data_IF_787141727095
#
_entry.id   IF_787141727095
#
_cell.length_a   1.000
_cell.length_b   1.000
_cell.length_c   1.000
_cell.angle_alpha   90.00
_cell.angle_beta   90.00
_cell.angle_gamma   90.00
#
_symmetry.space_group_name_H-M   'P 1'
#
loop_
_entity.id
_entity.type
_entity.pdbx_description
1 polymer ?
#
# COMPACT_ATOMS: atom_id res chain seq x y z
N UNK A 1 -15.53 36.43 5.18
CA UNK A 1 -16.83 35.15 5.60
C UNK A 1 -16.37 33.98 4.29
N UNK A 2 -16.75 34.96 2.88
CA UNK A 2 -16.54 34.31 1.42
C UNK A 2 -15.25 34.37 1.01
N UNK A 3 -14.20 35.13 1.86
CA UNK A 3 -12.60 34.64 1.09
C UNK A 3 -11.88 33.51 1.90
N UNK A 4 -12.71 32.77 3.12
CA UNK A 4 -11.58 31.87 2.99
C UNK A 4 -12.36 30.51 2.56
N UNK A 5 -13.79 30.99 2.45
CA UNK A 5 -14.02 29.61 1.24
C UNK A 5 -13.24 29.25 -0.06
N UNK A 6 -12.89 30.26 -0.80
CA UNK A 6 -12.13 30.30 -2.15
C UNK A 6 -10.77 29.86 -2.04
N UNK A 7 -10.23 30.67 -1.03
CA UNK A 7 -8.74 29.94 -0.74
C UNK A 7 -8.65 28.25 -0.39
N UNK A 8 -9.53 27.93 0.66
CA UNK A 8 -9.63 26.34 0.77
C UNK A 8 -10.10 25.63 -0.62
N UNK A 9 -10.93 25.97 -1.37
CA UNK A 9 -11.18 25.80 -2.71
C UNK A 9 -10.24 25.26 -3.83
N UNK A 10 -9.43 26.48 -3.42
CA UNK A 10 -8.13 26.59 -4.70
C UNK A 10 -7.27 25.25 -4.00
N UNK A 11 -6.98 25.58 -2.88
CA UNK A 11 -6.04 24.81 -2.37
C UNK A 11 -6.20 22.93 -2.04
N UNK A 12 -7.27 22.67 -2.39
CA UNK A 12 -8.13 21.26 -2.55
C UNK A 12 -8.18 21.16 -4.14
N UNK A 13 -8.25 22.13 -5.10
CA UNK A 13 -8.08 21.68 -6.34
C UNK A 13 -6.23 20.89 -6.77
N UNK A 14 -5.61 22.41 -6.61
CA UNK A 14 -3.87 21.94 -6.44
C UNK A 14 -3.95 20.48 -5.67
N UNK A 15 -3.77 20.21 -4.81
CA UNK A 15 -4.27 18.61 -3.82
C UNK A 15 -4.68 17.70 -4.72
N UNK A 16 -5.78 17.61 -5.53
CA UNK A 16 -5.99 16.68 -6.44
C UNK A 16 -5.22 17.04 -7.68
N UNK A 17 -4.95 17.59 -7.99
CA UNK A 17 -3.86 18.12 -9.46
C UNK A 17 -2.48 17.53 -8.93
N UNK A 18 -2.14 17.75 -7.79
CA UNK A 18 -0.96 16.83 -7.58
C UNK A 18 -0.72 15.54 -7.36
N UNK A 19 -2.43 15.06 -6.54
CA UNK A 19 -1.97 13.78 -7.16
C UNK A 19 -2.66 13.30 -8.34
N UNK A 20 -3.16 14.13 -9.53
CA UNK A 20 -3.18 12.76 -10.61
C UNK A 20 -1.94 12.73 -11.26
N UNK A 21 -0.86 14.20 -10.73
CA UNK A 21 0.10 14.28 -11.90
C UNK A 21 0.89 12.87 -11.07
N UNK A 22 1.29 12.63 -9.71
CA UNK A 22 1.96 11.35 -9.08
C UNK A 22 1.12 10.45 -9.22
N UNK A 23 0.07 10.51 -9.49
CA UNK A 23 -0.66 8.90 -10.35
C UNK A 23 -0.04 8.47 -11.76
N UNK A 24 0.84 9.62 -12.23
CA UNK A 24 0.87 9.34 -13.93
C UNK A 24 2.19 8.84 -13.77
N UNK A 25 3.16 9.05 -12.52
CA UNK A 25 4.74 8.38 -11.98
C UNK A 25 5.54 9.06 -13.19
N UNK A 26 5.94 10.65 -12.57
CA UNK A 26 6.59 11.60 -13.39
C UNK A 26 7.75 11.36 -13.77
N UNK A 27 8.53 10.50 -13.06
CA UNK A 27 9.98 9.72 -13.10
C UNK A 27 9.95 8.80 -14.30
N UNK A 28 8.99 7.48 -14.06
CA UNK A 28 8.72 7.16 -15.25
C UNK A 28 8.26 7.73 -16.60
N UNK A 29 7.91 8.26 -16.50
CA UNK A 29 7.18 9.15 -17.87
C UNK A 29 8.10 9.39 -18.25
N UNK A 30 8.99 10.78 -17.37
CA UNK A 30 9.99 10.95 -18.45
C UNK A 30 10.98 9.70 -18.81
N UNK A 31 11.56 8.79 -18.35
CA UNK A 31 12.49 7.81 -18.77
C UNK A 31 11.90 7.50 -20.32
N UNK A 32 10.01 6.97 -20.05
CA UNK A 32 9.88 6.79 -21.18
C UNK A 32 10.14 7.75 -22.36
N UNK A 33 9.64 9.00 -22.20
CA UNK A 33 9.97 10.46 -23.25
C UNK A 33 11.55 10.05 -23.72
N UNK A 34 12.47 9.97 -22.76
CA UNK A 34 13.93 10.24 -22.79
C UNK A 34 14.29 9.09 -23.74
N UNK A 35 14.05 7.51 -23.77
CA UNK A 35 14.02 6.30 -24.57
C UNK A 35 13.66 6.43 -25.56
N UNK A 36 12.49 7.41 -26.04
CA UNK A 36 11.59 7.86 -27.29
C UNK A 36 12.59 8.41 -27.94
N UNK A 37 13.13 9.47 -27.21
CA UNK A 37 14.20 10.14 -27.76
C UNK A 37 15.22 10.54 -28.80
N UNK A 38 16.03 9.52 -27.60
CA UNK A 38 17.38 8.92 -27.42
C UNK A 38 17.33 7.46 -27.55
N UNK A 39 17.44 6.29 -28.47
CA UNK A 39 17.60 5.06 -29.11
C UNK A 39 19.15 4.59 -28.00
N UNK A 40 20.02 5.03 -27.46
CA UNK A 40 20.97 4.97 -26.56
C UNK A 40 20.95 4.71 -25.10
N UNK A 41 19.51 5.68 -24.71
CA UNK A 41 19.04 5.64 -23.53
C UNK A 41 19.03 4.45 -22.80
N UNK A 42 19.90 4.23 -21.67
CA UNK A 42 19.50 3.27 -21.07
C UNK A 42 18.96 3.68 -19.42
N UNK A 43 18.21 2.88 -18.88
CA UNK A 43 17.42 3.47 -17.76
C UNK A 43 18.14 3.76 -16.45
N UNK A 44 18.25 4.07 -15.53
CA UNK A 44 19.41 3.91 -14.68
C UNK A 44 18.57 2.84 -13.32
N UNK A 45 19.50 1.76 -13.46
CA UNK A 45 19.70 0.76 -12.36
C UNK A 45 19.72 1.15 -11.03
N UNK A 46 18.70 0.71 -9.98
CA UNK A 46 19.42 0.57 -8.81
C UNK A 46 20.08 -0.97 -8.22
N UNK A 47 20.69 -0.85 -7.63
CA UNK A 47 21.47 -1.90 -7.09
C UNK A 47 20.52 -3.17 -5.97
N UNK A 48 19.52 -2.60 -5.94
CA UNK A 48 17.99 -3.04 -5.11
C UNK A 48 18.02 -4.86 -5.15
N UNK A 49 18.57 -5.30 -6.25
CA UNK A 49 18.57 -6.98 -5.63
C UNK A 49 20.07 -7.21 -4.65
N UNK A 50 21.00 -6.05 -4.77
CA UNK A 50 22.24 -6.51 -3.55
C UNK A 50 21.87 -6.16 -2.24
N UNK A 51 20.82 -5.04 -1.87
CA UNK A 51 20.47 -5.11 -0.73
C UNK A 51 19.32 -6.05 0.02
N UNK A 52 18.46 -6.57 -1.09
CA UNK A 52 17.33 -7.66 -0.64
C UNK A 52 18.50 -9.08 0.08
N UNK A 53 19.44 -9.44 -1.05
CA UNK A 53 20.45 -10.54 -0.96
C UNK A 53 21.02 -10.45 0.39
N UNK A 54 21.73 -9.41 0.85
CA UNK A 54 22.42 -9.23 2.01
C UNK A 54 21.48 -9.06 3.14
N UNK A 55 20.08 -8.79 3.45
CA UNK A 55 19.19 -8.73 3.72
C UNK A 55 18.42 -9.83 4.46
N UNK A 56 18.19 -11.08 3.30
CA UNK A 56 18.19 -12.52 2.98
C UNK A 56 19.03 -13.58 3.74
N UNK A 57 20.30 -13.11 3.60
CA UNK A 57 21.25 -13.71 3.60
C UNK A 57 21.23 -13.99 5.50
N UNK A 58 21.42 -12.49 6.08
CA UNK A 58 21.15 -12.75 7.63
C UNK A 58 20.16 -12.84 8.41
N UNK A 59 18.75 -12.94 7.64
CA UNK A 59 17.58 -13.79 8.11
C UNK A 59 17.41 -15.07 7.72
N UNK A 60 18.55 -15.96 6.94
CA UNK A 60 18.37 -17.28 6.91
C UNK A 60 19.25 -17.86 7.83
N UNK A 61 20.46 -17.10 8.13
CA UNK A 61 21.93 -17.90 8.59
C UNK A 61 22.16 -16.94 10.11
N UNK A 62 21.58 -15.67 10.09
CA UNK A 62 22.04 -14.33 11.39
C UNK A 62 21.39 -14.96 12.82
N UNK A 63 22.17 -14.29 13.47
CA UNK A 63 21.50 -14.04 14.69
C UNK A 63 21.07 -12.87 15.37
N UNK A 64 20.33 -12.52 15.91
CA UNK A 64 19.12 -11.46 16.45
C UNK A 64 20.02 -10.51 16.53
N UNK A 65 20.99 -9.59 17.04
CA UNK A 65 21.96 -8.75 16.60
C UNK A 65 22.18 -8.41 15.21
N UNK A 66 22.62 -9.03 14.71
CA UNK A 66 23.18 -9.20 13.41
C UNK A 66 21.63 -8.59 12.71
N UNK A 67 20.63 -9.51 12.71
CA UNK A 67 19.08 -9.11 12.01
C UNK A 67 19.09 -7.55 12.43
N UNK A 68 19.30 -7.28 13.60
CA UNK A 68 18.79 -5.64 14.00
C UNK A 68 19.62 -4.65 13.02
N UNK A 69 20.77 -5.06 12.97
CA UNK A 69 21.84 -4.50 12.36
C UNK A 69 21.72 -4.14 10.77
N UNK A 70 21.45 -5.28 10.13
CA UNK A 70 21.17 -5.34 8.63
C UNK A 70 20.21 -4.81 8.41
N UNK A 71 18.84 -4.94 9.18
CA UNK A 71 17.46 -4.09 8.85
C UNK A 71 17.87 -2.84 8.90
N UNK A 72 18.43 -2.21 9.80
CA UNK A 72 17.90 -0.74 9.98
C UNK A 72 19.01 -0.14 9.25
N UNK A 73 19.86 -0.59 8.42
CA UNK A 73 20.54 0.07 7.21
C UNK A 73 20.63 -0.67 5.48
N UNK A 74 20.42 -1.98 5.80
CA UNK A 74 20.92 -2.40 4.28
C UNK A 74 19.20 -2.98 3.93
N UNK A 75 18.44 -3.32 4.93
CA UNK A 75 17.08 -3.60 4.91
C UNK A 75 15.88 -2.34 4.68
N UNK A 76 16.27 -1.13 5.24
CA UNK A 76 15.78 -0.18 4.23
C UNK A 76 15.98 0.57 3.93
N UNK A 77 17.57 0.35 3.24
CA UNK A 77 18.06 0.26 1.86
C UNK A 77 17.33 -0.31 0.77
N UNK A 78 17.29 -1.22 0.71
CA UNK A 78 16.28 -2.28 0.00
C UNK A 78 15.06 -2.08 -0.13
N UNK A 79 14.00 -1.50 0.91
CA UNK A 79 12.72 -1.07 1.07
C UNK A 79 12.71 0.51 0.12
N UNK A 80 13.28 1.09 0.63
CA UNK A 80 13.39 2.58 -0.04
C UNK A 80 13.74 1.98 -1.71
N UNK A 81 14.77 1.60 -1.95
CA UNK A 81 15.24 1.12 -3.49
C UNK A 81 13.98 0.01 -4.53
N UNK A 82 13.46 -0.55 -3.51
CA UNK A 82 12.06 -1.20 -4.27
C UNK A 82 10.66 -0.12 -4.47
N UNK A 83 10.74 0.59 -3.26
CA UNK A 83 9.42 1.85 -3.44
C UNK A 83 9.98 3.00 -4.79
N UNK A 84 10.66 2.61 -4.59
CA UNK A 84 11.44 3.60 -5.67
C UNK A 84 11.36 3.25 -7.26
N UNK A 85 11.86 2.14 -7.36
CA UNK A 85 11.98 1.08 -8.86
C UNK A 85 10.61 0.73 -9.12
N UNK A 86 9.48 0.58 -8.18
CA UNK A 86 8.22 -0.23 -8.37
C UNK A 86 7.28 1.12 -8.81
N UNK A 87 7.78 2.70 -8.59
CA UNK A 87 7.23 3.90 -8.54
C UNK A 87 6.60 3.72 -7.08
N UNK A 88 6.26 3.38 -6.11
CA UNK A 88 5.64 3.28 -4.89
C UNK A 88 5.77 4.61 -4.15
N UNK A 89 6.88 5.06 -4.24
CA UNK A 89 6.97 6.79 -3.52
C UNK A 89 5.75 7.47 -4.30
N UNK A 90 5.98 7.78 -5.54
CA UNK A 90 4.61 8.63 -5.92
C UNK A 90 3.49 7.92 -5.85
N UNK A 91 2.93 6.82 -5.89
CA UNK A 91 1.98 6.17 -5.51
C UNK A 91 1.30 6.44 -4.48
N UNK A 92 2.05 6.50 -3.12
CA UNK A 92 1.52 6.20 -1.91
C UNK A 92 1.54 7.91 -1.40
N UNK A 93 2.37 8.63 -2.18
CA UNK A 93 2.35 10.02 -1.98
C UNK A 93 0.71 10.25 -2.32
N UNK A 94 -0.09 10.32 -3.56
CA UNK A 94 -0.91 10.31 -4.60
C UNK A 94 -2.29 9.32 -3.41
N UNK A 95 -1.83 8.56 -2.85
CA UNK A 95 -2.64 7.77 -2.33
C UNK A 95 -3.59 8.78 -0.89
N UNK A 96 -1.89 9.01 -0.20
CA UNK A 96 -2.35 9.78 0.66
C UNK A 96 -2.99 11.14 0.54
N UNK A 97 -2.68 11.69 -0.59
CA UNK A 97 -3.54 13.35 -0.97
C UNK A 97 -4.93 12.98 -1.00
N UNK A 98 -4.79 11.89 -2.11
CA UNK A 98 -6.67 11.63 -2.47
C UNK A 98 -7.54 11.04 -0.84
N UNK A 99 -7.34 10.22 -0.30
CA UNK A 99 -7.24 9.74 0.98
C UNK A 99 -7.80 11.01 2.10
N UNK A 100 -7.27 12.07 1.75
CA UNK A 100 -6.93 13.38 3.04
C UNK A 100 -8.19 13.71 2.21
N UNK A 101 -9.02 14.20 0.75
CA UNK A 101 -8.98 14.82 0.20
C UNK A 101 -10.77 13.99 0.70
N UNK A 102 -10.75 13.22 0.26
CA UNK A 102 -12.25 11.91 0.84
C UNK A 102 -12.46 12.21 2.37
N UNK A 103 -11.59 12.04 3.02
CA UNK A 103 -11.98 12.15 4.70
C UNK A 103 -12.46 13.51 4.79
N UNK A 104 -11.92 14.67 4.15
CA UNK A 104 -12.18 15.79 4.46
C UNK A 104 -13.72 16.34 3.76
N UNK A 105 -14.03 15.65 2.72
CA UNK A 105 -15.03 16.04 2.05
C UNK A 105 -16.28 14.83 2.58
N UNK A 106 -15.99 14.24 3.48
CA UNK A 106 -16.71 12.57 3.63
C UNK A 106 -17.60 12.06 2.95
N UNK A 107 -16.80 11.65 2.05
CA UNK A 107 -17.25 10.92 0.27
C UNK A 107 -17.44 9.41 1.27
N UNK A 108 -17.51 8.93 2.21
CA UNK A 108 -17.86 7.49 3.09
C UNK A 108 -18.78 7.69 3.33
N UNK A 109 -20.07 8.74 3.91
CA UNK A 109 -20.89 9.00 4.22
C UNK A 109 -22.32 8.35 3.07
N UNK A 110 -23.33 7.69 3.78
CA UNK A 110 -24.54 7.19 2.93
C UNK A 110 -24.89 8.23 1.40
N UNK A 111 -24.39 9.68 2.08
CA UNK A 111 -25.41 10.76 0.87
C UNK A 111 -24.64 10.89 -0.35
N UNK A 112 -23.11 10.11 0.11
CA UNK A 112 -22.31 10.08 -1.37
C UNK A 112 -22.17 8.87 -2.05
N UNK A 113 -23.44 7.77 -1.92
CA UNK A 113 -23.19 6.25 -2.55
C UNK A 113 -23.18 6.51 -4.28
N UNK A 114 -23.87 7.73 -4.60
CA UNK A 114 -24.06 8.62 -6.33
C UNK A 114 -22.51 8.45 -6.90
N UNK A 115 -21.41 8.96 -6.11
CA UNK A 115 -20.15 9.22 -6.40
C UNK A 115 -19.63 8.18 -6.35
N UNK A 116 -20.11 7.04 -5.69
CA UNK A 116 -18.58 5.73 -5.73
C UNK A 116 -19.80 4.96 -6.53
N UNK A 117 -20.78 5.03 -7.06
CA UNK A 117 -21.54 4.48 -7.83
C UNK A 117 -20.51 4.85 -9.84
N UNK A 118 -20.36 6.17 -9.91
CA UNK A 118 -19.93 6.78 -10.90
C UNK A 118 -18.18 6.25 -10.71
N UNK A 119 -17.59 5.96 -9.35
CA UNK A 119 -16.15 5.70 -9.26
C UNK A 119 -16.54 3.86 -9.66
N UNK A 120 -17.63 3.66 -9.25
CA UNK A 120 -17.55 2.06 -9.12
C UNK A 120 -16.98 1.62 -10.96
N UNK A 121 -18.16 3.04 -11.66
CA UNK A 121 -18.25 2.09 -13.46
C UNK A 121 -17.23 2.76 -13.79
N UNK A 122 -16.59 4.16 -13.68
CA UNK A 122 -15.03 4.55 -14.02
C UNK A 122 -13.76 3.77 -13.98
N UNK A 123 -13.67 3.16 -12.66
CA UNK A 123 -12.47 1.99 -12.71
C UNK A 123 -12.56 1.00 -13.05
N UNK A 124 -14.05 0.08 -13.52
CA UNK A 124 -14.36 -0.76 -14.13
C UNK A 124 -13.43 -0.80 -15.69
N UNK A 125 -14.38 0.70 -16.35
CA UNK A 125 -14.18 0.90 -17.29
C UNK A 125 -12.79 0.95 -17.58
N UNK A 126 -11.89 1.29 -16.76
CA UNK A 126 -10.19 1.93 -16.89
C UNK A 126 -9.89 0.50 -16.57
N UNK A 127 -9.98 -0.33 -15.59
CA UNK A 127 -9.21 -1.24 -14.98
C UNK A 127 -9.25 -2.22 -16.19
N UNK A 128 -9.78 -3.03 -17.03
CA UNK A 128 -9.85 -3.88 -18.07
C UNK A 128 -8.86 -3.43 -19.26
N UNK A 129 -8.88 -2.45 -20.00
CA UNK A 129 -7.92 -2.18 -20.77
C UNK A 129 -6.75 -1.66 -20.44
N UNK A 130 -6.30 -1.35 -19.15
CA UNK A 130 -5.10 -1.19 -18.78
C UNK A 130 -4.68 -2.01 -18.17
N UNK A 131 -5.19 -3.31 -18.12
CA UNK A 131 -4.69 -4.58 -17.21
C UNK A 131 -4.40 -5.41 -18.86
N UNK A 132 -5.47 -5.40 -19.83
CA UNK A 132 -5.36 -5.83 -20.85
C UNK A 132 -3.82 -5.07 -21.74
N UNK A 133 -3.89 -3.90 -21.70
CA UNK A 133 -2.47 -3.48 -21.93
C UNK A 133 -1.42 -3.82 -21.88
N UNK A 134 -1.38 -4.16 -20.23
CA UNK A 134 -0.18 -4.05 -19.22
C UNK A 134 0.37 -5.65 -19.98
N UNK A 135 -0.66 -6.85 -20.23
CA UNK A 135 -0.08 -7.79 -20.22
C UNK A 135 0.04 -7.69 -22.10
N UNK A 136 -0.11 -6.88 -23.07
CA UNK A 136 0.07 -6.76 -23.92
C UNK A 136 1.56 -6.26 -24.15
N UNK A 137 1.58 -5.81 -23.77
CA UNK A 137 2.80 -4.41 -24.12
C UNK A 137 4.21 -5.40 -24.05
N UNK A 138 4.69 -6.04 -24.02
CA UNK A 138 5.74 -7.37 -23.94
C UNK A 138 5.70 -7.66 -25.87
N UNK A 139 4.80 -7.64 -25.97
CA UNK A 139 4.64 -8.51 -27.82
C UNK A 139 4.70 -7.34 -28.84
N UNK A 140 4.49 -5.98 -27.93
CA UNK A 140 4.18 -4.96 -29.01
C UNK A 140 6.06 -4.07 -28.86
N UNK A 141 6.75 -3.65 -27.43
CA UNK A 141 7.75 -3.32 -27.08
C UNK A 141 8.95 -4.23 -27.23
N UNK A 142 9.84 -4.19 -27.56
CA UNK A 142 11.24 -5.31 -27.78
C UNK A 142 12.24 -4.06 -26.59
N UNK A 143 12.09 -3.21 -26.92
CA UNK A 143 13.19 -1.80 -26.60
C UNK A 143 12.78 -1.85 -24.73
N UNK A 144 13.73 -2.49 -23.98
CA UNK A 144 13.63 -2.71 -22.29
C UNK A 144 13.57 -1.09 -21.62
N UNK A 145 14.42 0.13 -22.16
CA UNK A 145 14.40 1.51 -21.68
C UNK A 145 13.12 1.73 -21.60
N UNK A 146 11.84 1.27 -22.86
CA UNK A 146 10.50 2.00 -22.46
C UNK A 146 9.39 1.00 -22.21
N UNK A 147 9.79 -0.40 -22.30
CA UNK A 147 8.81 -1.31 -21.78
C UNK A 147 9.04 -1.00 -20.54
N UNK A 148 10.26 -1.57 -19.72
CA UNK A 148 10.24 -1.38 -18.29
C UNK A 148 9.27 -0.44 -17.33
N UNK A 149 10.24 1.09 -17.32
CA UNK A 149 8.88 2.76 -17.01
C UNK A 149 7.57 2.98 -17.29
N UNK A 150 7.37 2.09 -19.35
CA UNK A 150 5.79 2.01 -19.23
C UNK A 150 4.82 1.27 -18.74
N UNK A 151 5.57 -0.11 -18.63
CA UNK A 151 4.48 -0.91 -17.74
C UNK A 151 4.24 -0.77 -16.82
N UNK A 152 5.28 -0.26 -15.85
CA UNK A 152 5.11 0.22 -14.18
C UNK A 152 4.14 1.24 -14.45
N UNK A 153 4.02 2.23 -15.53
CA UNK A 153 3.04 3.01 -15.01
C UNK A 153 1.84 2.33 -15.34
N UNK A 154 1.64 1.44 -16.56
CA UNK A 154 0.33 0.77 -16.71
C UNK A 154 -0.26 0.25 -15.74
N UNK A 155 0.93 -0.73 -15.27
CA UNK A 155 0.42 -1.85 -13.59
C UNK A 155 -0.08 -0.80 -12.64
N UNK A 156 0.52 0.36 -12.64
CA UNK A 156 0.40 1.66 -11.19
C UNK A 156 -0.84 2.08 -11.80
N UNK A 157 -1.59 2.39 -12.66
CA UNK A 157 -2.80 2.69 -12.70
C UNK A 157 -4.05 1.71 -12.53
N UNK A 158 -3.36 0.60 -13.24
CA UNK A 158 -4.11 -0.64 -13.15
C UNK A 158 -4.89 -1.10 -11.84
N UNK A 159 -3.69 -1.12 -10.79
CA UNK A 159 -3.92 -1.37 -9.52
C UNK A 159 -4.80 -0.26 -8.43
N UNK A 160 -4.55 0.85 -9.29
CA UNK A 160 -5.27 2.14 -8.55
C UNK A 160 -6.63 1.97 -8.72
N UNK A 161 -7.03 1.65 -10.09
CA UNK A 161 -8.50 1.39 -10.42
C UNK A 161 -9.28 -0.04 -9.61
N UNK A 162 -7.86 -1.15 -10.09
CA UNK A 162 -8.40 -1.58 -8.83
C UNK A 162 -8.73 -1.80 -7.51
N UNK A 163 -8.04 -1.01 -6.93
CA UNK A 163 -8.35 -0.54 -5.56
C UNK A 163 -9.66 0.14 -5.30
N UNK A 164 -9.88 0.73 -6.44
CA UNK A 164 -10.89 2.24 -6.03
C UNK A 164 -12.33 1.11 -6.51
N UNK A 165 -12.36 -0.48 -7.32
CA UNK A 165 -13.39 -0.89 -7.44
C UNK A 165 -13.61 -1.35 -6.12
N UNK A 166 -12.53 -2.07 -5.57
CA UNK A 166 -12.64 -2.71 -3.85
C UNK A 166 -12.97 -2.11 -2.79
N UNK A 167 -12.84 -0.45 -2.70
CA UNK A 167 -12.78 0.45 -2.18
C UNK A 167 -14.37 0.85 -2.26
N UNK A 168 -15.15 0.72 -3.68
CA UNK A 168 -16.37 0.76 -3.84
C UNK A 168 -17.27 -0.24 -3.18
N UNK A 169 -16.95 -1.47 -3.68
CA UNK A 169 -17.47 -2.63 -3.05
C UNK A 169 -17.89 -2.72 -1.77
N UNK A 170 -16.66 -2.60 -0.82
CA UNK A 170 -17.13 -2.43 0.61
C UNK A 170 -17.63 -1.09 0.84
N UNK A 171 -17.91 0.02 0.57
CA UNK A 171 -18.65 0.83 0.44
C UNK A 171 -20.52 0.63 0.33
N UNK A 172 -20.45 -0.61 -0.97
CA UNK A 172 -21.86 -1.20 -1.08
C UNK A 172 -22.36 -1.76 0.28
N UNK A 173 -21.01 -3.02 -0.24
CA UNK A 173 -21.28 -4.01 0.95
C UNK A 173 -21.90 -3.06 2.62
N UNK A 174 -21.11 -1.87 2.88
CA UNK A 174 -21.36 -1.79 3.96
C UNK A 174 -22.96 -1.00 4.36
N UNK A 175 -23.49 0.09 2.54
CA UNK A 175 -24.75 0.60 2.82
C UNK A 175 -25.53 -0.15 2.54
N UNK A 176 -25.76 -0.85 1.48
CA UNK A 176 -26.89 -2.05 0.84
C UNK A 176 -26.87 -3.11 0.50
N UNK A 177 -25.94 -3.93 1.57
CA UNK A 177 -26.46 -5.21 1.50
C UNK A 177 -26.29 -5.45 3.27
N UNK A 178 -26.63 -6.72 3.88
CA UNK A 178 -27.35 -7.46 5.14
C UNK A 178 -25.61 -7.52 6.02
N UNK A 179 -24.50 -6.83 5.10
CA UNK A 179 -22.90 -7.25 5.45
C UNK A 179 -22.49 -6.39 6.53
N UNK A 180 -23.55 -5.07 6.94
CA UNK A 180 -23.21 -4.30 7.78
C UNK A 180 -22.79 -5.04 9.23
N UNK A 181 -23.74 -5.68 9.89
CA UNK A 181 -23.57 -5.95 11.02
C UNK A 181 -21.70 -6.78 11.00
N UNK A 182 -21.37 -7.74 9.94
CA UNK A 182 -20.61 -8.12 9.72
C UNK A 182 -19.29 -7.39 10.11
N UNK A 183 -19.43 -6.75 9.25
CA UNK A 183 -18.55 -5.40 8.97
C UNK A 183 -18.08 -4.63 10.13
N UNK A 184 -19.32 -4.38 10.60
CA UNK A 184 -19.08 -3.90 12.20
C UNK A 184 -18.37 -4.67 13.12
N UNK A 185 -18.43 -5.95 13.30
CA UNK A 185 -17.51 -6.49 13.97
C UNK A 185 -16.22 -6.53 13.51
N UNK A 186 -15.99 -6.32 12.21
CA UNK A 186 -14.44 -6.16 11.80
C UNK A 186 -13.73 -4.45 12.34
N UNK A 187 -14.50 -3.31 13.06
CA UNK A 187 -13.84 -2.33 13.38
C UNK A 187 -12.68 -2.19 14.40
N UNK A 188 -13.02 -3.22 15.61
CA UNK A 188 -12.12 -3.19 16.33
C UNK A 188 -10.83 -3.49 15.89
N UNK A 189 -10.45 -4.39 14.48
CA UNK A 189 -9.28 -4.78 14.59
C UNK A 189 -8.97 -3.84 13.57
N UNK A 190 -9.46 -3.12 12.82
CA UNK A 190 -8.85 -1.65 12.34
C UNK A 190 -8.70 -0.65 12.89
N UNK A 191 -9.42 -0.84 14.02
CA UNK A 191 -9.10 0.50 14.88
C UNK A 191 -7.54 0.50 15.57
N UNK A 192 -6.91 -0.73 15.55
CA UNK A 192 -5.72 -1.24 16.16
C UNK A 192 -4.48 -1.60 15.12
N UNK A 193 -4.79 -1.15 13.97
CA UNK A 193 -4.01 -1.01 12.64
C UNK A 193 -2.57 -0.90 12.86
N UNK A 194 -2.18 -0.44 13.84
CA UNK A 194 -0.66 0.24 14.14
C UNK A 194 -0.19 -1.12 15.19
N UNK A 195 -0.83 -1.33 15.93
CA UNK A 195 -0.75 -2.38 17.08
C UNK A 195 -0.65 -3.81 16.16
N UNK A 196 -1.81 -4.10 15.75
CA UNK A 196 -1.76 -5.49 14.39
C UNK A 196 -0.57 -5.30 13.58
N UNK A 197 0.24 -4.08 13.17
CA UNK A 197 1.15 -4.10 12.60
C UNK A 197 2.31 -4.46 12.64
N UNK A 198 2.72 -3.94 13.96
CA UNK A 198 3.98 -4.07 15.07
C UNK A 198 3.79 -5.90 15.28
N UNK A 199 2.90 -5.98 15.93
CA UNK A 199 2.54 -7.14 16.45
C UNK A 199 3.10 -8.44 15.50
N UNK A 200 2.26 -8.82 13.88
CA UNK A 200 2.64 -9.09 12.94
C UNK A 200 4.10 -8.86 12.71
N UNK A 201 4.66 -8.07 12.49
CA UNK A 201 6.29 -8.15 12.64
C UNK A 201 7.29 -8.68 13.26
N UNK A 202 6.42 -8.16 14.78
CA UNK A 202 7.62 -9.39 15.55
C UNK A 202 7.15 -10.92 15.44
N UNK A 203 5.83 -11.08 15.75
CA UNK A 203 6.06 -12.40 15.59
C UNK A 203 6.40 -13.41 13.92
N UNK A 204 6.00 -13.09 13.02
CA UNK A 204 6.72 -13.01 11.57
C UNK A 204 7.58 -13.30 11.68
N UNK A 205 8.69 -12.25 12.56
CA UNK A 205 10.13 -12.45 12.52
C UNK A 205 10.50 -13.63 13.44
N UNK A 206 9.85 -13.84 14.76
CA UNK A 206 10.22 -15.42 15.57
C UNK A 206 9.75 -16.27 14.68
N UNK A 207 8.72 -16.42 14.34
CA UNK A 207 8.59 -17.82 12.88
C UNK A 207 9.45 -18.08 12.32
N UNK A 208 9.62 -17.23 11.32
CA UNK A 208 10.55 -17.56 10.08
C UNK A 208 12.25 -17.23 10.09
N UNK A 209 12.65 -15.87 11.23
CA UNK A 209 14.00 -15.79 10.86
C UNK A 209 14.59 -16.69 11.65
N UNK A 210 16.20 -17.22 11.40
CA UNK A 210 17.23 -17.92 12.28
C UNK A 210 16.97 -17.81 13.56
N UNK A 211 17.01 -16.48 13.97
CA UNK A 211 17.12 -16.54 15.50
C UNK A 211 16.06 -16.64 16.60
N UNK A 212 15.10 -16.96 15.37
CA UNK A 212 13.62 -17.57 16.34
C UNK A 212 13.55 -18.95 15.69
N UNK A 213 12.15 -19.14 15.37
CA UNK A 213 11.99 -20.83 15.01
C UNK A 213 12.30 -21.18 14.07
N UNK A 214 13.22 -20.51 13.06
CA UNK A 214 13.76 -20.82 11.42
C UNK A 214 12.70 -21.69 10.66
N UNK A 215 11.39 -21.25 10.57
CA UNK A 215 10.38 -22.07 9.90
C UNK A 215 10.46 -21.63 8.36
N UNK A 216 11.18 -21.09 8.10
CA UNK A 216 11.47 -20.53 6.37
C UNK A 216 12.14 -21.56 5.85
N UNK A 217 13.14 -22.66 6.69
CA UNK A 217 13.28 -23.66 5.80
C UNK A 217 12.29 -25.16 5.74
N UNK A 218 11.13 -25.06 6.89
CA UNK A 218 10.17 -25.96 7.08
C UNK A 218 8.77 -25.85 6.46
N UNK A 219 8.31 -24.48 6.52
CA UNK A 219 7.48 -24.60 5.97
C UNK A 219 6.88 -23.89 4.36
N UNK A 220 6.24 -24.36 3.71
CA UNK A 220 6.25 -24.34 2.39
C UNK A 220 5.17 -23.35 2.48
N UNK A 221 4.59 -22.84 1.22
CA UNK A 221 3.57 -22.10 0.82
C UNK A 221 1.84 -22.24 1.59
N UNK A 222 1.43 -23.52 1.73
CA UNK A 222 0.27 -23.65 2.95
C UNK A 222 0.37 -23.56 3.95
N UNK A 223 1.64 -23.99 4.25
CA UNK A 223 1.48 -24.24 6.02
C UNK A 223 1.79 -22.42 6.34
N UNK A 224 2.69 -22.00 6.01
CA UNK A 224 2.68 -20.41 5.64
C UNK A 224 1.24 -20.02 5.66
N UNK A 225 0.34 -20.24 4.63
CA UNK A 225 -0.74 -19.40 4.50
C UNK A 225 -1.51 -20.16 6.05
N UNK A 226 -1.90 -21.39 6.52
CA UNK A 226 -2.37 -21.45 7.28
C UNK A 226 -1.87 -21.07 8.65
N UNK A 227 -0.67 -20.88 8.80
CA UNK A 227 -0.01 -19.91 10.16
C UNK A 227 -0.65 -18.55 10.27
N UNK A 228 -0.83 -17.94 8.75
CA UNK A 228 -1.18 -16.79 8.75
C UNK A 228 -2.50 -16.65 9.00
N UNK A 229 -3.37 -17.28 8.51
CA UNK A 229 -4.99 -17.99 8.99
C UNK A 229 -5.15 -17.86 10.58
N UNK A 230 -4.65 -18.75 11.32
CA UNK A 230 -4.71 -18.77 12.61
C UNK A 230 -3.81 -17.65 13.36
N UNK A 231 -3.08 -17.56 12.59
CA UNK A 231 -2.34 -15.70 13.54
C UNK A 231 -3.63 -14.42 13.10
N UNK A 232 -4.31 -14.45 11.83
CA UNK A 232 -5.25 -13.55 11.89
C UNK A 232 -6.49 -13.73 12.96
N UNK A 233 -6.83 -15.10 12.64
CA UNK A 233 -8.06 -15.45 13.99
C UNK A 233 -7.40 -15.00 15.30
N UNK A 234 -6.49 -15.19 15.59
CA UNK A 234 -5.90 -14.49 16.86
C UNK A 234 -5.85 -13.60 17.62
N UNK A 235 -5.33 -12.79 16.43
CA UNK A 235 -5.28 -11.15 16.46
C UNK A 235 -6.58 -10.66 16.82
N UNK A 236 -7.00 -11.16 15.57
CA UNK A 236 -8.97 -10.49 15.69
C UNK A 236 -9.52 -10.81 16.52
N UNK A 237 -9.36 -11.75 17.98
CA UNK A 237 -10.12 -11.94 18.48
C UNK A 237 -9.30 -11.21 19.78
N UNK A 238 -8.19 -11.25 19.91
CA UNK A 238 -7.53 -9.80 21.17
C UNK A 238 -8.13 -8.44 20.41
N UNK A 239 -7.69 -8.41 19.27
CA UNK A 239 -8.78 -6.93 19.14
C UNK A 239 -10.05 -6.84 19.28
N UNK A 240 -10.72 -7.33 19.14
CA UNK A 240 -12.27 -7.72 19.97
C UNK A 240 -11.95 -7.21 21.31
N UNK A 241 -11.49 -8.36 22.39
CA UNK A 241 -11.19 -8.35 22.97
C UNK A 241 -10.96 -7.49 24.02
N UNK A 242 -9.75 -6.70 23.73
CA UNK A 242 -9.09 -5.28 23.93
C UNK A 242 -9.99 -4.33 23.68
N UNK A 243 -10.65 -4.09 22.47
CA UNK A 243 -11.58 -2.84 22.34
C UNK A 243 -12.86 -2.94 23.03
N UNK A 244 -13.11 -3.84 23.60
CA UNK A 244 -14.17 -3.87 24.61
C UNK A 244 -13.71 -3.23 26.11
N UNK A 245 -12.65 -3.06 25.98
CA UNK A 245 -11.83 -2.80 27.84
C UNK A 245 -11.50 -1.29 27.14
N UNK A 246 -10.70 -1.17 26.45
CA UNK A 246 -10.17 0.36 25.89
C UNK A 246 -10.87 0.72 24.54
N UNK A 247 -10.30 2.15 24.71
CA UNK A 247 -10.62 2.96 23.88
C UNK A 247 -9.92 3.25 22.17
N UNK A 248 -8.64 2.68 22.84
CA UNK A 248 -7.32 2.67 21.55
C UNK A 248 -6.50 1.38 21.88
N UNK A 249 -5.94 0.69 20.96
CA UNK A 249 -4.90 -0.23 20.98
C UNK A 249 -3.67 0.12 21.89
N UNK A 250 -2.61 -0.73 22.05
CA UNK A 250 -1.72 -0.40 22.97
C UNK A 250 -0.66 0.38 22.47
N UNK A 251 -0.15 0.19 20.96
CA UNK A 251 0.48 1.37 20.15
C UNK A 251 0.12 2.32 19.72
N UNK A 252 -1.39 2.74 19.48
CA UNK A 252 -2.02 3.75 19.04
C UNK A 252 -2.11 4.85 19.90
N UNK A 253 -2.10 3.94 21.61
CA UNK A 253 -2.74 4.55 22.66
C UNK A 253 -1.19 5.80 23.12
N UNK A 254 0.18 4.64 22.61
CA UNK A 254 1.43 5.34 22.87
C UNK A 254 1.76 6.63 21.91
N UNK A 255 1.70 5.74 21.05
CA UNK A 255 1.71 7.12 19.53
C UNK A 255 0.87 8.60 19.84
N UNK A 256 -0.50 8.62 20.33
CA UNK A 256 -1.13 9.21 20.83
C UNK A 256 -1.06 10.34 21.61
N UNK A 257 -0.23 9.34 22.76
CA UNK A 257 0.64 10.37 23.74
C UNK A 257 1.59 10.53 23.79
N UNK A 258 2.65 10.38 22.83
CA UNK A 258 4.00 10.51 21.91
C UNK A 258 3.68 12.03 21.09
N UNK A 259 2.56 11.99 20.44
CA UNK A 259 2.09 12.76 19.37
C UNK A 259 2.00 13.97 20.19
N UNK A 260 0.93 13.98 21.39
CA UNK A 260 0.27 14.85 21.66
C UNK A 260 0.71 15.46 23.28
N UNK A 261 1.41 15.68 23.59
CA UNK A 261 2.76 15.67 24.73
C UNK A 261 1.71 17.05 25.60
N UNK A 262 1.27 16.34 26.27
CA UNK A 262 0.30 16.84 27.24
C UNK A 262 0.59 16.05 28.66
#
# INVERSE_FOLDING_TARGET
>A
LRSRGLGDVYKRQWIFALACLLLIQPLPLYYVIRACLDPEFVTPAIPTRSFWNATFAVQSNGNFLETIRVNLWEGQLASLAWAWDHGRVFQTAALFLLGMLIGRKGLFLKEHLKVWNKVLAGSLVAFFPLYGLGNMLPDFITNKSILTPLSLIITSLSNFAFMLILVSGVVFAFYKTNLHDGLMKITPYGKMSLTNYITQSIVGSMLYYNWGFALHNQFGITASCLAGIVFFILQFSFCRWWMNHHSHGPMEYIWKRATWLK
#
